data_IF_605957014383
#
_entry.id   IF_605957014383
#
_cell.length_a   1.000
_cell.length_b   1.000
_cell.length_c   1.000
_cell.angle_alpha   90.00
_cell.angle_beta   90.00
_cell.angle_gamma   90.00
#
_symmetry.space_group_name_H-M   'P 1'
#
loop_
_entity.id
_entity.type
_entity.pdbx_description
1 polymer ?
#
# COMPACT_ATOMS: atom_id res chain seq x y z
N UNK A 1 37.12 -31.62 -47.64
CA UNK A 1 35.77 -30.85 -47.32
C UNK A 1 35.02 -30.87 -45.63
N UNK A 2 36.01 -31.41 -45.31
CA UNK A 2 35.85 -31.81 -43.42
C UNK A 2 36.18 -31.21 -42.59
N UNK A 3 36.88 -30.23 -43.28
CA UNK A 3 37.41 -28.45 -42.20
C UNK A 3 36.54 -27.58 -41.78
N UNK A 4 35.53 -27.14 -42.53
CA UNK A 4 34.49 -26.55 -42.28
C UNK A 4 33.57 -26.37 -41.74
N UNK A 5 33.01 -27.71 -41.40
CA UNK A 5 31.86 -28.09 -40.50
C UNK A 5 32.44 -28.17 -38.98
N UNK A 6 33.31 -28.40 -38.70
CA UNK A 6 33.91 -28.15 -37.16
C UNK A 6 34.21 -26.52 -36.92
N UNK A 7 34.54 -25.80 -37.51
CA UNK A 7 34.35 -24.48 -37.75
C UNK A 7 33.14 -23.84 -36.72
N UNK A 8 32.61 -24.65 -37.88
CA UNK A 8 30.51 -23.81 -37.60
C UNK A 8 30.41 -24.56 -36.24
N UNK A 9 30.57 -25.78 -35.79
CA UNK A 9 30.01 -26.39 -34.89
C UNK A 9 30.66 -25.90 -33.68
N UNK A 10 32.05 -25.50 -33.32
CA UNK A 10 32.64 -24.75 -32.42
C UNK A 10 32.11 -22.97 -32.58
N UNK A 11 32.10 -22.37 -33.25
CA UNK A 11 31.12 -20.95 -33.64
C UNK A 11 29.72 -21.29 -32.63
N UNK A 12 28.95 -22.36 -32.84
CA UNK A 12 27.93 -22.42 -32.41
C UNK A 12 27.77 -23.25 -31.27
N UNK A 13 28.72 -23.92 -30.83
CA UNK A 13 28.78 -24.10 -29.59
C UNK A 13 29.59 -23.05 -28.50
N UNK A 14 30.15 -21.90 -28.96
CA UNK A 14 30.92 -20.85 -27.99
C UNK A 14 29.80 -19.53 -28.12
N UNK A 15 29.07 -19.79 -29.42
CA UNK A 15 27.51 -19.29 -29.14
C UNK A 15 26.70 -19.56 -28.01
N UNK A 16 26.27 -20.61 -28.05
CA UNK A 16 25.20 -21.13 -26.64
C UNK A 16 26.15 -21.06 -25.43
N UNK A 17 27.15 -21.05 -25.45
CA UNK A 17 27.82 -21.26 -24.22
C UNK A 17 28.07 -19.83 -23.50
N UNK A 18 27.91 -18.65 -24.58
CA UNK A 18 27.88 -17.30 -24.12
C UNK A 18 26.35 -16.76 -23.82
N UNK A 19 25.99 -17.31 -24.61
CA UNK A 19 24.03 -17.08 -24.30
C UNK A 19 23.74 -17.53 -22.87
N UNK A 20 24.24 -19.17 -22.55
CA UNK A 20 24.33 -19.49 -20.97
C UNK A 20 24.80 -18.80 -20.14
N UNK A 21 26.11 -18.18 -20.19
CA UNK A 21 26.94 -17.14 -19.44
C UNK A 21 26.00 -15.80 -19.39
N UNK A 22 25.10 -15.51 -20.07
CA UNK A 22 24.38 -13.95 -20.21
C UNK A 22 23.04 -14.77 -18.69
N UNK A 23 23.10 -15.35 -17.68
CA UNK A 23 22.21 -15.45 -16.77
C UNK A 23 22.22 -14.36 -15.97
N UNK A 24 21.45 -13.52 -16.52
CA UNK A 24 20.63 -12.29 -15.47
C UNK A 24 20.51 -12.78 -14.31
N UNK A 25 21.64 -12.52 -13.04
CA UNK A 25 21.35 -12.76 -11.94
C UNK A 25 19.47 -12.21 -11.51
N UNK A 26 18.78 -13.16 -11.87
CA UNK A 26 17.31 -12.18 -11.39
C UNK A 26 17.57 -12.38 -9.66
N UNK A 27 17.71 -11.03 -8.91
CA UNK A 27 17.76 -11.08 -7.72
C UNK A 27 16.22 -11.65 -7.40
N UNK A 28 16.56 -11.91 -6.23
CA UNK A 28 15.23 -12.70 -5.14
C UNK A 28 14.40 -11.79 -5.17
N UNK A 29 13.06 -12.01 -4.33
CA UNK A 29 12.20 -11.26 -4.32
C UNK A 29 12.40 -10.54 -2.41
N UNK A 30 12.21 -9.25 -2.38
CA UNK A 30 12.13 -9.43 -1.01
C UNK A 30 11.79 -9.31 0.09
N UNK A 31 12.53 -9.75 0.96
CA UNK A 31 11.82 -10.34 2.31
C UNK A 31 11.15 -9.21 3.46
N UNK A 32 10.34 -9.84 3.84
CA UNK A 32 9.89 -9.41 5.75
C UNK A 32 8.51 -8.49 5.34
N UNK A 33 8.15 -7.77 5.94
CA UNK A 33 6.52 -7.18 6.52
C UNK A 33 7.00 -6.02 5.13
N UNK A 34 5.58 -5.77 4.90
CA UNK A 34 5.19 -4.69 3.86
C UNK A 34 4.77 -3.43 4.61
N UNK A 35 4.70 -3.44 6.24
CA UNK A 35 4.53 -2.29 7.04
C UNK A 35 6.16 -2.39 7.94
N UNK A 36 6.95 -2.94 7.64
CA UNK A 36 7.91 -2.74 8.56
C UNK A 36 9.01 -2.10 7.61
N UNK A 37 9.67 -0.58 8.58
CA UNK A 37 10.62 -0.22 7.87
C UNK A 37 12.08 -0.66 8.58
N UNK A 38 13.12 -1.30 7.78
CA UNK A 38 14.50 -1.34 8.65
C UNK A 38 15.19 -0.08 8.64
N UNK A 39 15.69 0.57 10.02
CA UNK A 39 16.32 2.38 9.16
C UNK A 39 17.85 1.67 10.06
N UNK A 40 18.79 1.61 8.87
CA UNK A 40 19.82 1.73 9.57
C UNK A 40 20.87 2.71 9.62
N UNK A 41 21.01 3.14 10.95
CA UNK A 41 21.85 4.03 11.75
C UNK A 41 22.79 3.70 12.81
N UNK A 42 23.42 5.15 12.85
CA UNK A 42 24.43 5.13 14.02
C UNK A 42 23.20 5.46 14.91
N UNK A 43 23.71 4.78 16.48
CA UNK A 43 23.13 5.19 17.88
C UNK A 43 22.53 6.35 18.03
N UNK A 44 23.44 7.69 17.66
CA UNK A 44 24.13 9.23 18.10
C UNK A 44 22.81 10.16 16.87
N UNK A 45 22.52 9.11 15.45
CA UNK A 45 21.76 9.79 14.90
C UNK A 45 20.44 8.96 14.57
N UNK A 46 19.62 8.26 15.44
CA UNK A 46 18.52 7.53 15.36
C UNK A 46 17.28 8.43 15.71
N UNK A 47 17.74 8.89 17.03
CA UNK A 47 16.78 9.97 16.89
C UNK A 47 16.18 11.09 16.45
N UNK A 48 17.18 11.71 15.35
CA UNK A 48 17.16 12.45 14.04
C UNK A 48 16.31 12.00 13.26
N UNK A 49 16.72 10.80 12.78
CA UNK A 49 16.25 10.14 11.72
C UNK A 49 14.49 9.43 11.88
N UNK A 50 14.66 9.27 12.91
CA UNK A 50 13.12 8.87 14.03
C UNK A 50 12.11 10.20 13.51
N UNK A 51 12.92 11.45 13.93
CA UNK A 51 12.18 12.92 13.73
C UNK A 51 11.74 12.98 12.68
N UNK A 52 12.74 13.01 11.45
CA UNK A 52 12.52 13.22 10.34
C UNK A 52 11.68 12.31 9.28
N UNK A 53 11.44 10.81 9.55
CA UNK A 53 10.78 9.98 9.05
C UNK A 53 9.35 10.24 10.09
N UNK A 54 9.72 10.18 10.66
CA UNK A 54 7.91 10.37 11.48
C UNK A 54 7.11 11.68 10.82
N UNK A 55 7.81 12.85 10.82
CA UNK A 55 7.15 13.74 9.93
C UNK A 55 6.78 13.78 8.54
N UNK A 56 7.18 12.39 8.18
CA UNK A 56 6.26 12.44 6.80
C UNK A 56 5.60 10.72 6.90
N UNK A 57 6.16 9.86 7.73
CA UNK A 57 5.43 8.73 7.64
C UNK A 57 4.31 8.51 9.09
N UNK A 58 3.58 9.32 8.81
CA UNK A 58 2.84 9.52 10.13
C UNK A 58 1.18 9.31 9.90
N UNK A 59 1.20 8.06 8.95
CA UNK A 59 -0.44 8.28 9.01
C UNK A 59 -0.63 6.70 10.32
N UNK A 60 -1.74 7.24 10.46
CA UNK A 60 -2.11 6.30 11.86
C UNK A 60 -3.64 5.99 11.51
N UNK A 61 -4.04 3.88 11.53
CA UNK A 61 -5.29 3.57 11.87
C UNK A 61 -6.02 4.26 13.12
N UNK A 62 -6.62 4.82 12.95
CA UNK A 62 -7.75 4.82 14.78
C UNK A 62 -8.79 3.84 14.37
N UNK A 63 -8.22 2.76 15.13
CA UNK A 63 -9.05 1.66 15.96
C UNK A 63 -9.37 2.29 17.25
N UNK A 64 -9.37 1.38 18.74
CA UNK A 64 -9.50 0.79 19.97
C UNK A 64 -8.08 1.10 19.99
N UNK A 65 -6.93 1.04 19.11
CA UNK A 65 -5.73 1.29 19.80
C UNK A 65 -5.07 1.50 18.48
N UNK A 66 -4.37 2.46 18.57
CA UNK A 66 -4.10 3.27 16.93
C UNK A 66 -3.20 2.45 16.27
N UNK A 67 -2.50 2.44 15.19
CA UNK A 67 -1.84 1.48 14.28
C UNK A 67 -1.42 2.43 13.55
N UNK A 68 0.11 2.80 13.49
CA UNK A 68 0.97 3.32 12.61
C UNK A 68 0.90 2.33 11.15
N UNK A 69 0.81 3.37 9.93
CA UNK A 69 1.04 2.71 8.49
C UNK A 69 2.28 2.28 8.93
N UNK A 70 3.48 2.48 9.21
CA UNK A 70 4.67 1.99 9.37
C UNK A 70 5.73 2.04 10.48
N UNK A 71 6.16 0.84 11.01
CA UNK A 71 6.80 0.80 12.13
C UNK A 71 8.42 0.80 11.50
N UNK A 72 8.86 1.61 12.47
CA UNK A 72 10.18 1.72 12.26
C UNK A 72 11.01 1.12 13.25
N UNK A 73 12.14 0.09 12.66
CA UNK A 73 13.09 -0.80 13.32
C UNK A 73 14.29 -0.17 13.39
N UNK A 74 14.87 0.06 14.38
CA UNK A 74 16.01 0.50 14.06
C UNK A 74 17.52 -0.54 14.51
N UNK A 75 18.25 -0.44 13.25
CA UNK A 75 19.25 -1.52 13.57
C UNK A 75 20.76 -0.68 13.22
N UNK A 76 21.86 -1.23 13.33
CA UNK A 76 23.23 -0.50 13.81
C UNK A 76 23.41 -1.00 12.27
N UNK A 77 24.33 0.42 11.67
CA UNK A 77 25.27 0.11 10.67
C UNK A 77 25.83 -1.35 10.14
N UNK A 78 26.44 -2.16 11.03
CA UNK A 78 27.15 -3.29 11.02
C UNK A 78 26.33 -4.31 10.73
N UNK A 79 24.54 -4.17 10.59
CA UNK A 79 23.79 -5.26 10.01
C UNK A 79 23.51 -4.81 8.79
N UNK A 80 23.98 -3.67 7.92
CA UNK A 80 23.27 -3.70 6.92
C UNK A 80 23.64 -4.57 5.73
N UNK A 81 24.83 -5.99 5.98
CA UNK A 81 24.52 -6.72 4.66
C UNK A 81 23.55 -8.22 4.87
N UNK A 82 22.97 -8.05 6.24
CA UNK A 82 22.04 -8.99 6.63
C UNK A 82 20.34 -8.36 6.54
N UNK A 83 20.46 -7.20 6.28
CA UNK A 83 18.89 -6.10 6.43
C UNK A 83 18.23 -5.97 5.13
N UNK A 84 19.75 -5.82 4.12
CA UNK A 84 19.91 -4.47 2.67
C UNK A 84 19.07 -5.50 1.98
N UNK A 85 18.26 -6.97 1.52
CA UNK A 85 17.56 -7.70 0.92
C UNK A 85 16.00 -7.49 1.62
N UNK A 86 15.74 -6.35 2.59
CA UNK A 86 14.45 -6.51 3.38
C UNK A 86 13.25 -5.62 2.00
N UNK A 87 12.71 -5.79 2.32
CA UNK A 87 11.30 -4.89 1.68
C UNK A 87 11.41 -3.17 2.11
N UNK A 88 11.60 -2.98 3.20
CA UNK A 88 11.77 -1.65 2.93
C UNK A 88 12.81 -1.12 4.25
N UNK A 89 14.05 -0.56 3.38
CA UNK A 89 15.24 -0.44 4.28
C UNK A 89 15.39 1.31 3.77
N UNK A 90 15.58 1.82 4.69
CA UNK A 90 16.21 3.56 5.07
C UNK A 90 17.63 3.04 5.94
N UNK A 91 18.58 3.68 5.12
CA UNK A 91 20.05 3.93 5.55
C UNK A 91 19.86 5.81 6.22
N UNK A 92 20.07 5.62 7.23
CA UNK A 92 19.68 7.34 7.60
C UNK A 92 21.54 7.89 8.17
N UNK A 93 21.73 8.68 7.71
CA UNK A 93 23.30 9.31 8.56
C UNK A 93 22.94 11.24 8.43
N UNK A 94 23.86 11.87 9.50
CA UNK A 94 23.56 12.39 9.84
C UNK A 94 25.31 13.71 9.88
N UNK A 95 25.01 14.51 9.25
CA UNK A 95 26.49 15.10 8.73
C UNK A 95 27.82 14.41 8.13
N UNK A 96 28.88 14.95 8.48
CA UNK A 96 29.96 14.44 7.22
C UNK A 96 31.12 13.28 7.87
N UNK A 97 30.86 13.37 9.54
CA UNK A 97 32.23 12.75 9.69
C UNK A 97 32.38 11.25 9.63
N UNK A 98 33.57 11.03 9.10
CA UNK A 98 33.59 9.35 8.71
C UNK A 98 33.86 8.75 9.69
N UNK A 99 33.90 8.81 11.37
CA UNK A 99 34.44 8.33 12.12
C UNK A 99 32.86 7.74 12.35
N UNK A 100 32.07 8.17 11.91
CA UNK A 100 30.59 7.65 12.61
C UNK A 100 30.41 6.76 11.29
N UNK A 101 30.00 5.27 11.76
CA UNK A 101 29.60 3.98 10.99
C UNK A 101 28.03 4.40 10.56
N UNK A 102 27.44 5.15 10.49
CA UNK A 102 26.08 5.87 9.17
C UNK A 102 26.70 6.39 8.38
N UNK A 103 27.28 7.49 8.73
CA UNK A 103 28.27 8.36 7.66
C UNK A 103 29.48 7.26 6.69
N UNK A 104 29.83 6.33 6.95
CA UNK A 104 30.82 5.63 6.14
C UNK A 104 30.10 4.74 5.45
N UNK A 105 28.85 4.24 6.16
CA UNK A 105 27.96 3.27 5.53
C UNK A 105 27.71 4.23 4.43
N UNK A 106 26.92 5.45 4.41
CA UNK A 106 26.07 6.26 3.27
C UNK A 106 27.63 6.42 2.07
N UNK A 107 28.48 6.89 2.74
CA UNK A 107 29.16 6.91 1.89
C UNK A 107 30.23 5.63 0.49
N UNK A 108 29.91 4.79 1.34
CA UNK A 108 30.01 3.02 0.89
C UNK A 108 28.49 3.57 -0.59
N UNK A 109 27.52 3.46 0.18
CA UNK A 109 26.62 2.93 -0.75
C UNK A 109 26.73 4.00 -2.20
N UNK A 110 26.59 5.06 -2.04
CA UNK A 110 25.95 5.93 -2.65
C UNK A 110 27.71 6.29 -3.56
N UNK A 111 27.34 6.56 -5.03
CA UNK A 111 27.98 7.39 -5.79
C UNK A 111 28.39 8.72 -5.31
N UNK A 112 29.78 9.13 -5.52
CA UNK A 112 30.25 10.60 -5.24
C UNK A 112 29.54 11.71 -5.39
N UNK A 113 28.99 11.74 -6.57
CA UNK A 113 27.89 12.87 -7.18
C UNK A 113 26.44 12.71 -5.90
N UNK A 114 26.24 11.94 -5.92
CA UNK A 114 25.23 11.27 -4.56
C UNK A 114 25.53 12.03 -3.73
N UNK A 115 26.43 11.03 -2.93
CA UNK A 115 27.41 11.72 -1.81
C UNK A 115 26.88 13.35 -1.41
N UNK A 116 27.89 13.97 -2.51
CA UNK A 116 28.03 15.32 -2.28
C UNK A 116 27.01 16.46 -2.47
N UNK A 117 25.97 15.90 -2.98
CA UNK A 117 24.46 16.06 -3.54
C UNK A 117 23.67 15.86 -1.84
N UNK A 118 23.83 15.12 -1.38
CA UNK A 118 23.03 14.45 0.25
C UNK A 118 23.76 15.54 1.25
N UNK A 119 25.07 15.62 1.38
CA UNK A 119 25.84 16.42 2.51
C UNK A 119 25.61 17.58 2.19
N UNK A 120 25.75 18.53 1.02
CA UNK A 120 25.24 19.89 0.31
C UNK A 120 23.98 20.38 1.16
N UNK A 121 22.77 19.13 1.35
CA UNK A 121 21.43 19.68 1.72
C UNK A 121 20.68 19.68 0.29
N UNK A 122 21.54 19.65 -0.95
CA UNK A 122 20.23 19.72 -2.26
C UNK A 122 19.31 18.81 -2.05
N UNK A 123 20.01 17.38 -1.96
CA UNK A 123 19.60 16.16 -1.95
C UNK A 123 19.31 15.14 -0.87
N UNK A 124 18.68 15.32 0.39
CA UNK A 124 18.76 14.87 1.55
C UNK A 124 18.07 13.07 1.39
N UNK A 125 17.57 13.06 0.22
CA UNK A 125 16.45 11.80 -0.07
C UNK A 125 17.05 11.23 -1.76
N UNK A 126 17.50 10.39 -1.24
CA UNK A 126 17.97 9.32 -2.24
C UNK A 126 17.35 7.96 -2.48
N UNK A 127 16.57 7.85 -3.43
CA UNK A 127 15.50 6.54 -3.33
C UNK A 127 15.61 5.91 -4.67
N UNK A 128 16.14 4.14 -4.33
CA UNK A 128 16.42 3.35 -5.22
C UNK A 128 15.72 2.21 -5.32
N UNK A 129 15.08 1.59 -6.60
CA UNK A 129 14.26 0.70 -6.36
C UNK A 129 14.99 -0.55 -7.02
N UNK A 130 14.56 -1.44 -6.17
CA UNK A 130 15.36 -2.64 -6.57
C UNK A 130 16.62 -2.61 -6.52
N UNK A 131 17.74 -2.23 -5.40
CA UNK A 131 19.06 -2.41 -5.85
C UNK A 131 19.50 -4.01 -5.03
N UNK A 132 18.99 -4.37 -4.24
CA UNK A 132 19.64 -5.76 -3.69
C UNK A 132 18.43 -6.82 -3.59
N UNK A 133 17.19 -6.38 -4.03
CA UNK A 133 16.30 -7.38 -4.14
C UNK A 133 15.03 -6.72 -4.93
N UNK A 134 14.62 -7.97 -5.33
CA UNK A 134 13.25 -6.97 -6.45
C UNK A 134 11.98 -6.89 -5.65
N UNK A 135 11.28 -5.61 -5.73
CA UNK A 135 10.22 -5.37 -4.97
C UNK A 135 10.67 -5.01 -3.83
N UNK A 136 11.58 -3.58 -3.61
CA UNK A 136 12.22 -3.11 -2.71
C UNK A 136 12.08 -1.94 -2.65
N UNK A 137 11.72 -0.92 -1.44
CA UNK A 137 12.18 0.32 -1.36
C UNK A 137 13.53 0.24 -0.48
N UNK A 138 14.53 0.96 -1.43
CA UNK A 138 16.05 1.31 -0.52
C UNK A 138 16.38 3.14 -0.73
N UNK A 139 16.17 3.41 0.83
CA UNK A 139 15.75 4.74 0.88
C UNK A 139 17.06 5.28 1.44
N UNK A 140 18.01 6.56 0.68
CA UNK A 140 19.44 6.68 1.80
C UNK A 140 18.69 8.23 2.39
N UNK A 141 18.96 8.80 3.70
CA UNK A 141 18.81 9.41 4.31
C UNK A 141 19.89 10.16 4.76
N UNK A 142 20.28 11.33 3.75
CA UNK A 142 21.89 11.84 3.87
C UNK A 142 22.10 13.77 4.09
N UNK A 143 22.34 14.08 5.05
CA UNK A 143 22.03 15.31 5.11
C UNK A 143 23.10 15.95 5.98
N UNK A 144 23.42 17.55 5.73
CA UNK A 144 24.55 18.40 6.91
C UNK A 144 23.75 18.61 8.38
N UNK A 145 22.32 18.63 8.43
CA UNK A 145 21.62 19.08 9.46
C UNK A 145 20.28 17.88 9.26
N UNK A 146 19.85 17.61 10.49
CA UNK A 146 18.07 17.17 10.94
C UNK A 146 17.27 18.22 10.31
N UNK A 147 17.55 19.59 10.79
CA UNK A 147 16.94 20.94 10.44
C UNK A 147 16.33 20.83 8.81
N UNK A 148 17.62 20.69 8.01
CA UNK A 148 17.84 20.68 6.89
C UNK A 148 16.92 19.51 5.87
N UNK A 149 16.99 18.01 6.31
CA UNK A 149 16.39 17.10 6.00
C UNK A 149 14.37 17.12 6.16
N UNK A 150 14.25 17.91 7.50
CA UNK A 150 12.62 18.30 7.76
C UNK A 150 12.32 19.25 6.66
N UNK A 151 12.71 19.95 6.46
CA UNK A 151 12.60 21.18 5.45
C UNK A 151 12.13 20.48 4.40
N UNK A 152 13.10 19.94 3.59
CA UNK A 152 13.18 19.44 2.41
C UNK A 152 12.12 18.22 2.08
N UNK A 153 11.85 17.43 3.88
CA UNK A 153 10.70 16.34 3.94
C UNK A 153 9.25 17.07 4.00
N UNK A 154 8.99 18.37 4.30
CA UNK A 154 7.48 18.58 4.12
C UNK A 154 7.43 18.72 2.81
N UNK A 155 8.40 19.37 1.98
CA UNK A 155 7.95 20.04 0.59
C UNK A 155 7.51 18.07 0.04
N UNK A 156 8.15 17.53 -0.20
CA UNK A 156 8.25 16.46 -0.69
C UNK A 156 7.45 15.13 0.01
N UNK A 157 6.76 15.51 0.99
CA UNK A 157 5.74 14.62 2.09
C UNK A 157 4.78 13.41 1.01
N UNK A 158 4.11 14.50 0.32
CA UNK A 158 2.97 13.40 -0.96
C UNK A 158 4.39 12.14 -1.48
N UNK A 159 5.25 12.95 -2.04
CA UNK A 159 5.82 11.84 -3.00
C UNK A 159 6.63 11.15 -2.20
N UNK A 160 7.45 10.93 -1.10
CA UNK A 160 8.03 10.40 -0.12
C UNK A 160 6.69 8.56 0.26
N UNK A 161 5.69 9.79 1.23
CA UNK A 161 4.34 8.64 0.97
C UNK A 161 4.07 7.52 0.01
N UNK A 162 3.67 8.57 -1.06
CA UNK A 162 3.13 7.42 -2.48
C UNK A 162 4.27 6.65 -2.86
N UNK A 163 5.70 6.84 -2.21
CA UNK A 163 6.80 5.86 -2.60
C UNK A 163 6.11 4.30 -2.02
N UNK A 164 5.90 4.06 -0.61
CA UNK A 164 6.01 3.64 -0.07
C UNK A 164 4.45 3.16 0.07
N UNK A 165 3.78 3.53 -0.44
CA UNK A 165 1.92 3.19 -0.48
C UNK A 165 2.30 2.43 -2.23
N UNK A 166 2.89 2.72 -3.06
CA UNK A 166 2.94 2.03 -4.59
C UNK A 166 3.51 1.15 -4.09
N UNK A 167 4.08 0.48 -3.42
CA UNK A 167 5.05 -0.66 -3.70
C UNK A 167 4.51 -1.45 -2.26
N UNK A 168 3.29 -1.21 -1.11
CA UNK A 168 2.70 -1.82 -0.78
C UNK A 168 1.49 -1.93 -1.70
N UNK A 169 0.86 -1.42 -2.04
CA UNK A 169 -0.39 -1.74 -3.10
C UNK A 169 0.51 -2.92 -4.41
N UNK A 170 0.87 -2.64 -4.29
CA UNK A 170 1.84 -3.69 -5.64
C UNK A 170 2.37 -4.60 -5.51
N UNK A 171 2.67 -5.41 -4.11
CA UNK A 171 3.16 -6.09 -3.30
C UNK A 171 1.65 -6.65 -2.23
N UNK A 172 0.93 -5.96 -2.28
CA UNK A 172 -0.36 -7.09 -1.48
C UNK A 172 -1.39 -7.18 -2.85
N UNK A 173 -1.74 -6.42 -3.74
CA UNK A 173 -2.50 -7.04 -5.16
C UNK A 173 -1.90 -8.10 -5.66
N UNK A 174 -0.69 -8.62 -5.77
CA UNK A 174 0.20 -9.60 -6.03
C UNK A 174 -0.12 -10.58 -5.40
N UNK A 175 0.09 -10.48 -3.95
CA UNK A 175 -0.75 -11.67 -3.08
C UNK A 175 -1.73 -12.27 -3.29
N UNK A 176 -2.79 -10.98 -3.43
CA UNK A 176 -4.38 -11.13 -3.18
C UNK A 176 -4.76 -11.68 -4.70
N UNK A 177 -4.33 -11.37 -5.72
CA UNK A 177 -4.88 -11.73 -6.84
C UNK A 177 -4.29 -12.36 -7.90
N UNK A 178 -3.16 -12.65 -7.72
CA UNK A 178 -2.32 -13.41 -8.74
C UNK A 178 -2.55 -14.82 -9.08
N UNK A 179 -2.79 -15.57 -7.59
CA UNK A 179 -3.02 -17.06 -7.71
C UNK A 179 -4.51 -18.05 -7.73
N UNK A 180 -5.00 -17.06 -7.33
CA UNK A 180 -6.82 -17.56 -6.98
C UNK A 180 -7.62 -16.23 -6.48
N UNK A 181 -8.39 -16.24 -7.56
CA UNK A 181 -9.67 -15.09 -7.81
C UNK A 181 -11.29 -16.37 -7.96
N UNK A 182 -11.91 -15.68 -7.21
CA UNK A 182 -12.92 -16.50 -7.57
C UNK A 182 -13.47 -15.36 -8.90
N UNK A 183 -13.23 -16.21 -10.51
CA UNK A 183 -13.20 -15.69 -11.45
C UNK A 183 -15.11 -15.72 -11.48
N UNK A 184 -15.62 -16.83 -11.43
CA UNK A 184 -16.99 -17.02 -11.90
C UNK A 184 -18.13 -16.17 -10.93
N UNK A 185 -17.49 -15.74 -9.96
CA UNK A 185 -18.20 -14.72 -8.96
C UNK A 185 -18.12 -13.12 -9.95
N UNK A 186 -17.40 -13.27 -10.00
CA UNK A 186 -16.59 -11.52 -10.90
C UNK A 186 -17.38 -11.57 -12.10
N UNK A 187 -17.23 -12.63 -12.78
CA UNK A 187 -17.85 -13.19 -14.11
C UNK A 187 -19.80 -12.20 -13.86
N UNK A 188 -20.06 -13.02 -12.76
CA UNK A 188 -21.81 -13.44 -12.61
C UNK A 188 -21.76 -11.89 -12.19
N UNK A 189 -21.34 -10.82 -11.15
CA UNK A 189 -21.45 -9.47 -10.90
C UNK A 189 -21.75 -8.68 -12.09
N UNK A 190 -20.53 -8.99 -13.03
CA UNK A 190 -20.57 -8.10 -14.31
C UNK A 190 -21.79 -8.35 -14.99
N UNK A 191 -22.03 -9.55 -15.09
CA UNK A 191 -23.06 -10.03 -16.62
C UNK A 191 -24.25 -10.07 -15.36
N UNK A 192 -24.46 -9.75 -14.36
CA UNK A 192 -25.88 -9.31 -13.80
C UNK A 192 -26.36 -7.92 -12.96
N UNK A 193 -25.28 -6.81 -13.14
CA UNK A 193 -25.39 -5.49 -12.60
C UNK A 193 -24.59 -5.04 -13.20
N UNK A 194 -23.33 -4.90 -14.49
CA UNK A 194 -22.56 -4.28 -15.27
C UNK A 194 -21.72 -3.26 -14.64
N UNK A 195 -21.18 -4.36 -13.04
CA UNK A 195 -19.87 -3.91 -13.07
C UNK A 195 -19.06 -5.00 -12.09
N UNK A 196 -17.54 -4.69 -11.48
CA UNK A 196 -17.37 -5.39 -11.26
C UNK A 196 -16.21 -5.78 -10.17
N UNK A 197 -15.04 -6.23 -9.46
CA UNK A 197 -14.65 -6.23 -8.07
C UNK A 197 -13.79 -7.47 -9.00
N UNK A 198 -12.76 -7.45 -8.04
CA UNK A 198 -11.39 -8.37 -8.05
C UNK A 198 -12.12 -9.19 -6.72
N UNK A 199 -12.51 -10.62 -6.80
CA UNK A 199 -12.68 -11.44 -5.60
C UNK A 199 -11.57 -12.23 -5.06
N UNK A 200 -10.91 -12.11 -3.94
CA UNK A 200 -9.96 -13.11 -3.80
C UNK A 200 -10.41 -14.69 -3.27
N UNK A 201 -9.39 -15.23 -3.25
CA UNK A 201 -10.05 -16.78 -2.37
C UNK A 201 -10.45 -16.97 -1.16
N UNK A 202 -11.38 -17.79 -0.55
CA UNK A 202 -12.23 -17.94 0.70
C UNK A 202 -13.20 -16.24 1.53
N UNK A 203 -13.24 -15.71 0.50
CA UNK A 203 -14.41 -14.70 0.45
C UNK A 203 -15.66 -15.31 0.13
N UNK A 204 -16.55 -15.47 0.97
CA UNK A 204 -18.29 -15.70 0.70
C UNK A 204 -19.32 -14.70 0.96
N UNK A 205 -20.22 -15.04 -0.49
CA UNK A 205 -21.21 -14.36 -0.52
C UNK A 205 -22.33 -14.49 0.59
N UNK A 206 -22.49 -13.06 1.23
CA UNK A 206 -23.16 -12.74 2.80
C UNK A 206 -24.67 -12.95 2.16
N UNK A 207 -24.52 -11.19 1.10
CA UNK A 207 -26.25 -11.10 0.11
C UNK A 207 -25.67 -10.49 -1.46
N UNK A 208 -26.60 -11.04 -1.87
CA UNK A 208 -26.85 -10.68 -3.23
C UNK A 208 -28.20 -10.64 -4.07
N UNK A 209 -28.46 -9.70 -4.16
CA UNK A 209 -30.04 -9.18 -3.73
C UNK A 209 -29.58 -7.85 -4.53
N UNK A 210 -30.73 -8.23 -5.97
CA UNK A 210 -31.13 -7.11 -6.91
C UNK A 210 -32.10 -6.12 -6.34
N UNK A 211 -32.72 -6.57 -5.55
CA UNK A 211 -34.04 -5.81 -5.07
C UNK A 211 -33.29 -4.78 -3.75
N UNK A 212 -32.57 -5.01 -3.22
CA UNK A 212 -31.97 -4.22 -2.41
C UNK A 212 -30.86 -3.66 -3.02
N UNK A 213 -30.35 -4.06 -4.18
CA UNK A 213 -29.33 -3.22 -4.97
C UNK A 213 -28.11 -3.26 -4.12
N UNK A 214 -27.85 -4.62 -3.52
CA UNK A 214 -27.27 -5.03 -2.28
C UNK A 214 -25.76 -6.17 -2.79
N UNK A 215 -24.69 -6.38 -2.77
CA UNK A 215 -23.79 -6.97 -2.58
C UNK A 215 -22.78 -7.01 -1.87
N UNK A 216 -23.20 -8.11 -1.06
CA UNK A 216 -21.94 -7.82 -0.05
C UNK A 216 -21.07 -9.37 0.03
N UNK A 217 -19.83 -9.33 0.31
CA UNK A 217 -18.57 -10.63 0.77
C UNK A 217 -18.11 -10.61 2.23
N UNK A 218 -17.77 -11.60 2.95
CA UNK A 218 -17.13 -12.10 3.48
C UNK A 218 -16.21 -12.74 3.93
N UNK A 219 -15.54 -13.08 4.70
CA UNK A 219 -14.13 -13.51 5.00
C UNK A 219 -14.04 -13.43 7.24
N UNK A 220 -14.29 -14.83 7.26
CA UNK A 220 -13.93 -14.93 8.65
C UNK A 220 -12.47 -15.14 8.83
N UNK A 221 -12.19 -15.04 10.03
CA UNK A 221 -11.10 -15.21 10.49
C UNK A 221 -9.88 -14.75 9.99
N UNK A 222 -9.49 -13.39 10.27
CA UNK A 222 -10.48 -12.54 10.86
C UNK A 222 -11.45 -12.16 10.21
N UNK A 223 -12.17 -11.52 10.71
CA UNK A 223 -13.83 -10.96 9.95
C UNK A 223 -13.51 -9.57 9.15
N UNK A 224 -13.47 -10.04 7.68
CA UNK A 224 -13.38 -8.64 6.92
C UNK A 224 -14.55 -8.66 6.09
N UNK A 225 -15.35 -7.67 5.83
CA UNK A 225 -16.35 -7.21 4.82
C UNK A 225 -16.32 -6.33 4.01
N UNK A 226 -17.18 -6.85 2.57
CA UNK A 226 -16.44 -5.85 1.83
C UNK A 226 -18.18 -5.95 1.14
N UNK A 227 -19.14 -4.67 1.11
CA UNK A 227 -20.07 -4.54 0.51
C UNK A 227 -20.14 -3.42 -0.49
N UNK A 228 -21.16 -3.46 -1.78
CA UNK A 228 -21.05 -2.20 -2.81
C UNK A 228 -22.70 -2.64 -2.80
N UNK A 229 -22.69 -1.34 -2.90
CA UNK A 229 -24.30 -0.65 -2.98
C UNK A 229 -24.85 0.02 -4.10
N UNK A 230 -25.63 -0.08 -4.64
CA UNK A 230 -25.95 1.00 -5.94
C UNK A 230 -27.50 2.15 -6.22
N UNK A 231 -27.29 2.65 -5.94
CA UNK A 231 -28.39 3.62 -6.35
C UNK A 231 -28.45 3.97 -7.88
N UNK A 232 -30.12 4.67 -8.18
CA UNK A 232 -30.97 5.05 -9.74
C UNK A 232 -30.13 6.33 -9.44
N UNK A 233 -29.27 7.00 -10.64
CA UNK A 233 -28.82 8.34 -10.52
C UNK A 233 -28.08 9.24 -9.86
N UNK A 234 -27.91 10.61 -9.92
CA UNK A 234 -26.89 11.50 -9.30
C UNK A 234 -27.43 11.60 -7.55
N UNK A 235 -27.54 11.08 -6.79
CA UNK A 235 -28.80 10.98 -5.66
C UNK A 235 -27.79 11.85 -4.51
N UNK A 236 -26.34 12.48 -4.79
CA UNK A 236 -25.63 13.09 -3.32
C UNK A 236 -24.86 14.07 -4.05
N UNK A 237 -25.53 15.60 -3.94
CA UNK A 237 -25.09 16.70 -4.58
C UNK A 237 -23.90 17.30 -3.71
N UNK A 238 -23.51 17.09 -1.95
CA UNK A 238 -22.74 17.65 -1.72
C UNK A 238 -22.42 16.86 -0.50
N UNK A 239 -21.38 17.63 0.28
CA UNK A 239 -21.07 16.86 1.56
C UNK A 239 -21.51 16.44 2.93
N UNK A 240 -22.90 17.24 2.80
CA UNK A 240 -23.81 16.90 3.78
C UNK A 240 -24.58 15.92 3.86
N UNK A 241 -25.27 15.45 2.48
CA UNK A 241 -25.75 14.41 1.81
C UNK A 241 -25.42 13.51 1.80
N UNK A 242 -23.98 13.27 1.29
CA UNK A 242 -22.80 12.28 1.35
C UNK A 242 -22.56 11.60 2.85
N UNK A 243 -22.31 12.68 3.88
CA UNK A 243 -22.45 12.39 5.18
C UNK A 243 -23.52 11.52 5.83
N UNK A 244 -24.43 12.12 5.64
CA UNK A 244 -25.74 11.49 5.99
C UNK A 244 -26.30 10.10 5.39
N UNK A 245 -26.05 10.23 4.06
CA UNK A 245 -25.88 9.04 3.42
C UNK A 245 -25.52 7.37 3.85
N UNK A 246 -24.16 7.99 4.06
CA UNK A 246 -22.60 7.11 4.64
C UNK A 246 -23.15 6.50 6.08
N UNK A 247 -23.85 7.38 7.07
CA UNK A 247 -23.71 7.41 8.64
C UNK A 247 -25.11 6.58 8.39
N UNK A 248 -25.93 6.78 8.02
CA UNK A 248 -27.18 5.64 7.95
C UNK A 248 -27.27 4.30 7.26
N UNK A 249 -26.28 4.54 6.09
CA UNK A 249 -26.30 3.10 5.41
C UNK A 249 -25.83 1.73 6.38
N UNK A 250 -25.57 1.92 8.09
CA UNK A 250 -25.51 0.36 8.40
C UNK A 250 -26.50 0.17 9.04
N UNK A 251 -27.26 1.07 9.40
CA UNK A 251 -28.50 0.82 10.39
C UNK A 251 -29.53 0.43 9.36
N UNK A 252 -29.14 0.10 8.09
CA UNK A 252 -30.27 0.27 6.95
C UNK A 252 -30.11 -1.20 6.50
N UNK A 253 -28.91 -1.19 5.85
CA UNK A 253 -28.37 -2.28 5.31
C UNK A 253 -27.59 -3.74 6.29
N UNK A 254 -27.23 -3.34 7.46
CA UNK A 254 -26.63 -4.19 8.20
C UNK A 254 -27.44 -4.55 9.44
N UNK A 255 -28.18 -3.31 10.07
CA UNK A 255 -29.19 -3.80 11.00
C UNK A 255 -28.84 -3.49 12.61
N UNK A 256 -27.62 -4.37 13.14
CA UNK A 256 -26.86 -4.51 14.02
C UNK A 256 -25.67 -3.31 14.11
N UNK A 257 -25.09 -2.68 13.41
CA UNK A 257 -23.92 -2.02 13.82
C UNK A 257 -24.45 -0.66 13.03
N UNK A 258 -23.55 0.41 14.06
CA UNK A 258 -23.57 1.66 13.43
C UNK A 258 -22.27 2.47 13.55
N UNK A 259 -22.04 3.62 12.78
CA UNK A 259 -20.53 4.45 12.60
C UNK A 259 -20.60 5.08 14.01
N UNK A 260 -19.52 5.29 14.53
CA UNK A 260 -19.35 5.96 15.58
C UNK A 260 -19.17 7.35 14.85
N UNK A 261 -19.85 8.35 16.12
CA UNK A 261 -19.56 9.84 15.19
C UNK A 261 -17.76 10.14 15.83
N UNK A 262 -17.46 9.47 16.12
CA UNK A 262 -16.23 9.94 17.09
C UNK A 262 -15.15 9.22 15.94
N UNK A 263 -14.33 9.62 15.72
CA UNK A 263 -13.45 9.50 14.30
C UNK A 263 -14.01 8.99 13.25
N UNK A 264 -15.01 10.01 12.66
CA UNK A 264 -15.48 10.10 11.85
C UNK A 264 -15.01 10.78 10.89
N UNK A 265 -14.33 10.63 9.53
CA UNK A 265 -13.84 11.72 8.77
C UNK A 265 -14.62 11.25 7.17
N UNK A 266 -14.62 12.40 6.81
CA UNK A 266 -15.42 12.41 5.15
C UNK A 266 -14.34 13.55 4.61
N UNK A 267 -13.92 13.12 3.61
CA UNK A 267 -12.65 13.75 2.57
C UNK A 267 -13.25 13.78 1.47
N UNK A 268 -13.07 14.67 0.10
CA UNK A 268 -13.05 14.12 -1.15
C UNK A 268 -12.06 13.89 -1.56
N UNK A 269 -11.86 12.96 -2.81
CA UNK A 269 -10.76 12.05 -3.43
C UNK A 269 -10.58 11.26 -4.77
N UNK A 270 -10.13 11.32 -5.62
CA UNK A 270 -10.10 10.57 -6.87
C UNK A 270 -10.18 9.21 -6.09
N UNK A 271 -11.18 8.24 -6.80
CA UNK A 271 -11.06 6.77 -6.92
C UNK A 271 -11.39 6.37 -8.04
N UNK A 272 -10.43 5.54 -8.43
CA UNK A 272 -10.18 5.11 -9.92
C UNK A 272 -10.56 6.43 -10.98
N UNK A 273 -11.23 6.30 -11.42
CA UNK A 273 -11.54 7.53 -12.62
C UNK A 273 -12.26 8.51 -12.04
N UNK A 274 -13.44 8.57 -10.66
CA UNK A 274 -14.56 8.92 -10.29
C UNK A 274 -14.32 10.25 -9.20
N UNK A 275 -14.55 11.31 -9.23
CA UNK A 275 -14.30 11.76 -7.80
C UNK A 275 -15.23 11.07 -6.90
N UNK A 276 -15.13 11.05 -5.54
CA UNK A 276 -15.46 10.21 -4.46
C UNK A 276 -15.44 10.94 -3.05
N UNK A 277 -16.10 10.56 -2.09
CA UNK A 277 -16.37 10.90 -1.27
C UNK A 277 -15.23 9.32 -0.46
N UNK A 278 -14.50 10.02 0.19
CA UNK A 278 -13.57 8.60 1.48
C UNK A 278 -13.97 9.17 2.39
N UNK A 279 -15.06 8.20 3.21
CA UNK A 279 -15.13 8.33 4.61
C UNK A 279 -14.04 6.96 4.94
N UNK A 280 -13.79 7.69 6.65
CA UNK A 280 -13.19 6.29 7.77
C UNK A 280 -13.60 6.50 8.51
N UNK A 281 -13.36 5.83 9.78
CA UNK A 281 -14.00 5.53 11.23
C UNK A 281 -13.95 4.41 11.80
N UNK A 282 -14.72 4.55 12.91
CA UNK A 282 -14.90 3.43 13.69
C UNK A 282 -16.56 2.63 13.55
N UNK A 283 -16.92 1.38 13.14
CA UNK A 283 -18.05 0.92 13.65
C UNK A 283 -18.61 -0.13 15.01
N UNK A 284 -19.27 0.37 15.44
CA UNK A 284 -19.98 -0.50 16.58
C UNK A 284 -21.13 -0.98 16.38
N UNK A 285 -21.38 -2.45 17.00
CA UNK A 285 -22.07 -2.82 17.33
C UNK A 285 -23.34 -2.40 18.16
N UNK A 286 -24.71 -2.39 18.15
CA UNK A 286 -25.52 -2.19 18.81
C UNK A 286 -25.78 -2.50 20.48
N UNK A 287 -25.70 -3.91 19.77
CA UNK A 287 -26.09 -4.69 21.32
C UNK A 287 -24.92 -5.48 21.87
N UNK A 288 -23.40 -5.38 21.10
CA UNK A 288 -22.37 -6.12 21.56
C UNK A 288 -21.28 -5.25 22.17
N UNK A 289 -20.44 -5.55 22.64
CA UNK A 289 -18.88 -4.60 22.41
C UNK A 289 -18.26 -4.62 21.58
N UNK A 290 -18.51 -4.85 20.56
CA UNK A 290 -17.70 -5.04 18.98
C UNK A 290 -17.53 -3.81 18.16
N UNK A 291 -16.80 -4.00 17.43
CA UNK A 291 -16.48 -2.59 17.21
C UNK A 291 -14.69 -2.91 15.84
N UNK A 292 -14.64 -2.15 14.59
CA UNK A 292 -13.41 -1.80 14.28
C UNK A 292 -13.56 -0.91 13.07
N UNK A 293 -12.30 -0.78 12.83
CA UNK A 293 -12.39 0.16 11.59
C UNK A 293 -13.05 0.33 10.40
N UNK A 294 -13.55 1.26 9.52
CA UNK A 294 -13.99 1.17 8.17
C UNK A 294 -13.60 2.14 7.36
N UNK A 295 -13.70 1.82 5.80
CA UNK A 295 -13.34 2.78 4.85
C UNK A 295 -14.46 2.78 4.16
N UNK A 296 -15.12 3.80 3.10
CA UNK A 296 -16.08 3.77 2.29
C UNK A 296 -16.00 4.98 1.22
N UNK A 297 -16.43 4.60 0.01
CA UNK A 297 -16.09 5.22 -1.23
C UNK A 297 -17.23 5.69 -1.63
N UNK A 298 -17.96 6.17 -1.45
CA UNK A 298 -19.53 7.35 -1.88
C UNK A 298 -19.08 8.39 -3.78
N UNK A 299 -19.63 7.47 -4.69
CA UNK A 299 -19.15 8.18 -6.34
C UNK A 299 -20.49 7.78 -6.93
N UNK A 300 -20.80 8.39 -7.96
CA UNK A 300 -21.32 8.90 -8.63
C UNK A 300 -20.81 8.44 -10.51
N UNK A 301 -21.65 7.84 -11.05
CA UNK A 301 -21.02 6.80 -12.46
C UNK A 301 -21.53 7.49 -13.66
N UNK A 302 -21.44 8.29 -14.44
CA UNK A 302 -22.36 9.06 -15.42
C UNK A 302 -22.66 7.85 -16.72
N UNK A 303 -21.46 7.29 -16.58
CA UNK A 303 -21.57 5.86 -17.73
C UNK A 303 -23.05 5.09 -17.39
N UNK A 304 -23.14 4.57 -15.70
CA UNK A 304 -24.41 4.16 -15.73
C UNK A 304 -25.48 4.18 -15.55
N UNK A 305 -25.20 5.95 -14.77
CA UNK A 305 -26.30 6.62 -14.36
C UNK A 305 -26.50 6.41 -12.90
N UNK A 306 -25.51 5.52 -12.01
CA UNK A 306 -25.72 4.98 -10.92
C UNK A 306 -24.72 5.91 -9.96
N UNK A 307 -25.47 6.00 -8.72
CA UNK A 307 -24.72 5.98 -7.68
C UNK A 307 -23.95 5.00 -6.71
N UNK A 308 -22.82 5.05 -6.58
CA UNK A 308 -22.16 3.31 -5.43
C UNK A 308 -21.58 4.21 -4.60
N UNK A 309 -21.79 2.81 -3.66
CA UNK A 309 -21.13 2.73 -2.25
C UNK A 309 -20.53 1.55 -2.24
N UNK A 310 -19.25 1.86 -2.01
CA UNK A 310 -18.22 0.66 -1.78
C UNK A 310 -17.90 0.56 -0.26
N UNK A 311 -18.19 0.00 0.90
CA UNK A 311 -17.91 -0.36 1.95
C UNK A 311 -16.94 -1.42 2.29
N UNK A 312 -16.27 -1.09 3.22
CA UNK A 312 -14.99 -2.40 3.46
C UNK A 312 -15.16 -1.98 5.41
N UNK A 313 -15.02 -3.35 6.07
CA UNK A 313 -15.18 -3.05 7.52
C UNK A 313 -14.10 -4.46 7.68
N UNK A 314 -13.68 -4.29 9.40
CA UNK A 314 -12.94 -5.47 9.91
C UNK A 314 -13.19 -5.79 11.27
N UNK A 315 -13.41 -6.76 11.87
CA UNK A 315 -13.87 -7.13 13.22
C UNK A 315 -12.40 -8.09 13.49
N UNK A 316 -11.00 -7.26 14.50
CA UNK A 316 -9.85 -7.94 14.46
C UNK A 316 -9.41 -8.23 15.91
N UNK A 317 -10.31 -8.12 16.90
CA UNK A 317 -10.01 -7.88 18.28
C UNK A 317 -8.80 -8.45 18.77
N UNK A 318 -8.16 -7.26 19.42
CA UNK A 318 -6.54 -7.72 20.15
C UNK A 318 -5.32 -7.70 18.98
N UNK A 319 -5.83 -7.88 18.09
CA UNK A 319 -4.56 -7.64 16.50
C UNK A 319 -4.40 -6.26 15.76
N UNK A 320 -3.97 -6.32 15.43
CA UNK A 320 -3.49 -5.39 13.74
C UNK A 320 -4.12 -5.62 12.86
N UNK A 321 -5.04 -4.42 12.83
CA UNK A 321 -6.15 -4.48 11.72
C UNK A 321 -5.58 -3.68 9.57
N UNK A 322 -4.61 -2.97 10.12
CA UNK A 322 -4.08 -1.99 9.16
C UNK A 322 -3.74 -2.70 7.64
N UNK A 323 -3.04 -4.11 7.77
CA UNK A 323 -2.56 -4.65 6.59
C UNK A 323 -4.07 -5.19 5.97
N UNK A 324 -4.94 -5.98 6.73
CA UNK A 324 -6.24 -5.87 6.35
C UNK A 324 -7.06 -4.92 5.86
N UNK A 325 -7.43 -4.48 6.33
CA UNK A 325 -8.19 -3.02 6.00
C UNK A 325 -7.45 -2.57 4.32
N UNK A 326 -6.14 -2.15 4.19
CA UNK A 326 -5.95 -1.67 3.48
C UNK A 326 -5.82 -2.94 2.23
N UNK A 327 -5.59 -4.34 2.39
CA UNK A 327 -6.24 -5.35 1.77
C UNK A 327 -7.70 -5.04 1.14
N UNK A 328 -8.65 -4.67 1.85
CA UNK A 328 -9.69 -4.45 1.44
C UNK A 328 -9.92 -3.60 0.34
N UNK A 329 -9.25 -2.04 1.02
CA UNK A 329 -9.43 -1.12 0.08
C UNK A 329 -9.22 -1.29 -1.66
N UNK A 330 -7.80 -2.00 -1.38
CA UNK A 330 -7.63 -2.90 -3.02
C UNK A 330 -8.36 -3.65 -3.61
N UNK A 331 -9.33 -4.53 -3.21
CA UNK A 331 -10.47 -5.21 -3.78
C UNK A 331 -11.57 -3.83 -3.93
N UNK A 332 -11.67 -2.96 -3.13
CA UNK A 332 -12.76 -1.78 -3.23
C UNK A 332 -12.01 -0.86 -4.59
N UNK A 333 -10.44 -0.71 -4.68
CA UNK A 333 -9.91 0.25 -6.19
C UNK A 333 -9.95 -0.77 -6.81
N UNK A 334 -10.55 -1.87 -6.81
CA UNK A 334 -10.49 -2.80 -8.31
C UNK A 334 -11.94 -2.70 -8.61
N UNK A 335 -12.72 -2.33 -8.49
CA UNK A 335 -14.39 -1.97 -8.59
C UNK A 335 -13.97 -1.09 -10.33
N UNK A 336 -14.79 -1.64 -11.23
CA UNK A 336 -15.05 -1.20 -12.45
C UNK A 336 -16.43 -1.12 -13.20
N UNK A 337 -16.58 -0.35 -13.36
CA UNK A 337 -18.27 -0.57 -14.70
C UNK A 337 -18.01 -0.71 -15.92
N UNK A 338 -19.16 -1.29 -16.70
CA UNK A 338 -18.86 -1.64 -18.33
C UNK A 338 -18.86 -0.53 -18.72
N UNK A 339 -17.83 0.21 -19.98
CA UNK A 339 -17.46 0.76 -20.71
C UNK A 339 -18.08 0.52 -21.81
N UNK A 340 -19.30 1.75 -21.84
CA UNK A 340 -20.14 1.52 -23.30
C UNK A 340 -18.92 1.71 -24.77
#
# INVERSE_FOLDING_TARGET
MANKSTSEIKNIILGLIILLLCGCETKREALGSDDEIFVIAAMEDEGKIKEILSAVLNDTLYTPKPEPYYKLRFVHPREFDRIKNSTLVVVGAIGSDLSSPGVALVKRILSDKQYQQSISGEKPFIFTKDPFARNQIFMVINTPTAARAKEIAKVQNKWIKQQFSDLFEYRQARFMFNNTRQKELETHLYEAYGWGIKVPWGYEVLVDSSEQRLFWIGREMPFRWLAVHWENGAIINDDQMAKQYIMDFPEEYFGSIRYSEYKFNLNTTQFNDWFAWRATGVWEAIEDAQGGPFIGYLFYDGLTDKTYYIHTMIFHPGNNKLILLRQLELIAKSFFVEKA
#
